data_IF_118018633150
#
_entry.id   IF_118018633150
#
_cell.length_a   1.000
_cell.length_b   1.000
_cell.length_c   1.000
_cell.angle_alpha   90.00
_cell.angle_beta   90.00
_cell.angle_gamma   90.00
#
_symmetry.space_group_name_H-M   'P 1'
#
loop_
_entity.id
_entity.type
_entity.pdbx_description
1 polymer ?
#
# COMPACT_ATOMS: atom_id res chain seq x y z
N UNK A 1 -8.42 -9.57 16.65
CA UNK A 1 -7.45 -10.43 15.16
C UNK A 1 -8.25 -11.40 14.96
N UNK A 2 -9.11 -12.16 13.78
CA UNK A 2 -9.44 -12.86 13.56
C UNK A 2 -8.69 -14.16 13.63
N UNK A 3 -9.53 -15.83 13.92
CA UNK A 3 -9.48 -17.32 14.30
C UNK A 3 -8.87 -17.55 12.85
N UNK A 4 -7.70 -18.54 12.81
CA UNK A 4 -8.07 -19.27 11.45
C UNK A 4 -9.01 -19.78 11.17
N UNK A 5 -9.99 -20.49 11.59
CA UNK A 5 -11.07 -20.90 11.61
C UNK A 5 -12.16 -19.80 10.51
N UNK A 6 -12.04 -18.10 10.99
CA UNK A 6 -12.69 -17.23 10.60
C UNK A 6 -12.45 -16.87 9.12
N UNK A 7 -11.24 -16.80 8.97
CA UNK A 7 -10.00 -16.89 7.72
C UNK A 7 -11.12 -17.76 6.89
N UNK A 8 -11.17 -19.71 7.15
CA UNK A 8 -11.37 -20.30 6.76
C UNK A 8 -12.98 -19.96 6.22
N UNK A 9 -13.98 -19.94 6.72
CA UNK A 9 -15.19 -19.35 6.62
C UNK A 9 -15.60 -18.16 5.61
N UNK A 10 -14.64 -17.20 5.85
CA UNK A 10 -14.39 -16.10 4.55
C UNK A 10 -13.70 -16.72 2.64
N UNK A 11 -12.93 -17.72 3.08
CA UNK A 11 -12.84 -18.34 1.73
C UNK A 11 -13.99 -19.07 1.55
N UNK A 12 -14.46 -19.85 2.19
CA UNK A 12 -15.89 -20.76 1.83
C UNK A 12 -16.51 -19.76 1.54
N UNK A 13 -17.05 -18.10 1.93
CA UNK A 13 -17.99 -17.77 1.54
C UNK A 13 -17.31 -16.99 -0.05
N UNK A 14 -16.48 -17.29 -0.76
CA UNK A 14 -15.76 -16.29 -1.44
C UNK A 14 -15.16 -15.10 -1.63
N UNK A 15 -14.88 -14.63 -0.25
CA UNK A 15 -14.90 -13.20 0.08
C UNK A 15 -12.91 -13.40 0.36
N UNK A 16 -12.72 -14.34 0.92
CA UNK A 16 -10.96 -14.33 0.74
C UNK A 16 -10.34 -15.35 -0.34
N UNK A 17 -9.34 -15.28 -0.41
CA UNK A 17 -8.17 -16.30 -0.86
C UNK A 17 -7.20 -16.78 0.18
N UNK A 18 -6.91 -18.06 0.14
CA UNK A 18 -5.85 -18.48 0.82
C UNK A 18 -4.48 -19.11 -0.39
N UNK A 19 -3.02 -18.91 -0.19
CA UNK A 19 -2.00 -19.57 -0.39
C UNK A 19 -1.30 -19.71 0.81
N UNK A 20 -1.21 -21.42 0.10
CA UNK A 20 -0.58 -22.54 1.19
C UNK A 20 0.73 -22.59 0.99
N UNK A 21 1.57 -22.55 1.70
CA UNK A 21 3.43 -23.02 2.00
C UNK A 21 3.69 -23.98 2.89
N UNK A 22 3.68 -25.39 2.88
CA UNK A 22 3.91 -26.04 3.42
C UNK A 22 2.87 -26.35 4.75
N UNK A 23 3.10 -25.80 5.84
CA UNK A 23 2.30 -25.56 6.91
C UNK A 23 1.30 -24.11 7.55
N UNK A 24 1.90 -23.31 5.85
CA UNK A 24 1.95 -21.81 6.57
C UNK A 24 0.37 -21.39 5.62
N UNK A 25 -0.58 -21.13 6.03
CA UNK A 25 -1.56 -20.22 5.12
C UNK A 25 -1.88 -19.15 5.14
N UNK A 26 -1.53 -18.15 4.20
CA UNK A 26 -1.91 -16.87 3.81
C UNK A 26 -3.31 -16.37 3.30
N UNK A 27 -3.59 -15.51 4.11
CA UNK A 27 -5.36 -15.26 3.78
C UNK A 27 -5.32 -14.00 3.29
N UNK A 28 -6.05 -13.63 2.59
CA UNK A 28 -6.55 -12.14 1.88
C UNK A 28 -7.85 -12.17 1.28
N UNK A 29 -8.21 -10.74 1.22
CA UNK A 29 -9.59 -10.88 0.44
C UNK A 29 -9.84 -10.50 -1.12
N UNK A 30 -10.58 -11.47 -1.34
CA UNK A 30 -11.21 -11.64 -2.74
C UNK A 30 -10.95 -10.55 -3.52
N UNK A 31 -10.91 -10.39 -5.31
CA UNK A 31 -10.60 -8.95 -5.84
C UNK A 31 -12.00 -8.52 -5.86
N UNK A 32 -12.88 -9.62 -5.70
CA UNK A 32 -14.69 -8.91 -5.70
C UNK A 32 -14.79 -8.20 -4.65
N UNK A 33 -14.16 -8.74 -3.13
CA UNK A 33 -14.21 -7.41 -1.95
C UNK A 33 -13.89 -5.96 -2.66
N UNK A 34 -13.02 -5.71 -2.96
CA UNK A 34 -12.12 -4.59 -4.04
C UNK A 34 -13.36 -4.14 -4.90
N UNK A 35 -13.46 -4.79 -5.62
CA UNK A 35 -14.37 -4.53 -7.20
C UNK A 35 -15.82 -3.88 -6.99
N UNK A 36 -16.60 -4.84 -6.11
CA UNK A 36 -18.03 -4.93 -5.75
C UNK A 36 -18.13 -3.96 -4.28
N UNK A 37 -17.10 -3.57 -3.69
CA UNK A 37 -17.26 -2.76 -2.47
C UNK A 37 -17.67 -3.17 -1.18
N UNK A 38 -17.75 -4.88 -1.49
CA UNK A 38 -18.18 -5.47 -0.31
C UNK A 38 -17.68 -5.38 1.33
N UNK A 39 -16.76 -4.25 1.23
CA UNK A 39 -16.07 -3.85 2.97
C UNK A 39 -17.18 -4.21 4.11
N UNK A 40 -18.41 -3.70 4.14
CA UNK A 40 -19.17 -3.71 5.10
C UNK A 40 -19.71 -4.89 5.41
N UNK A 41 -19.81 -5.75 4.47
CA UNK A 41 -20.32 -7.06 4.51
C UNK A 41 -20.00 -7.96 5.60
N UNK A 42 -18.67 -7.87 6.41
CA UNK A 42 -17.97 -8.73 6.99
C UNK A 42 -16.85 -8.05 7.61
N UNK A 43 -16.64 -6.96 8.82
CA UNK A 43 -15.76 -6.44 9.51
C UNK A 43 -13.99 -7.46 9.12
N UNK A 44 -14.40 -8.51 9.79
CA UNK A 44 -13.27 -9.44 9.00
C UNK A 44 -12.93 -9.23 7.78
N UNK A 45 -12.89 -8.64 6.83
CA UNK A 45 -12.10 -8.45 5.99
C UNK A 45 -10.97 -7.44 5.93
N UNK A 46 -11.41 -6.25 7.38
CA UNK A 46 -10.46 -5.61 7.27
C UNK A 46 -9.02 -6.30 7.50
N UNK A 47 -9.64 -7.43 8.30
CA UNK A 47 -8.29 -7.80 8.89
C UNK A 47 -7.48 -9.18 7.87
N UNK A 48 -8.39 -9.74 6.94
CA UNK A 48 -7.93 -10.24 5.86
C UNK A 48 -6.92 -9.74 4.58
N UNK A 49 -6.02 -9.28 5.15
CA UNK A 49 -5.02 -8.92 4.13
C UNK A 49 -3.45 -9.76 4.75
N UNK A 50 -3.18 -10.41 4.54
CA UNK A 50 -2.05 -11.22 4.50
C UNK A 50 -1.58 -11.61 5.95
N UNK A 51 -2.83 -11.90 6.55
CA UNK A 51 -2.77 -12.88 8.09
C UNK A 51 -2.50 -14.29 7.50
N UNK A 52 -0.97 -14.67 8.35
CA UNK A 52 -0.43 -15.91 7.69
C UNK A 52 -0.59 -17.30 9.47
N UNK A 53 -1.31 -18.14 8.95
CA UNK A 53 -1.59 -19.15 9.86
C UNK A 53 -0.72 -20.45 9.99
N UNK A 54 -0.29 -20.73 10.82
CA UNK A 54 0.41 -22.34 10.98
C UNK A 54 -1.16 -23.25 10.62
N UNK A 55 -1.20 -24.31 9.58
CA UNK A 55 -2.40 -24.75 9.39
C UNK A 55 -2.77 -25.69 10.48
N UNK A 56 -1.39 -26.81 10.93
CA UNK A 56 -1.62 -27.71 12.13
C UNK A 56 -1.72 -27.00 13.53
N UNK A 57 -1.96 -26.36 13.68
CA UNK A 57 -1.95 -25.26 15.12
C UNK A 57 -3.53 -24.58 15.21
N UNK A 58 -3.42 -23.87 14.08
CA UNK A 58 -4.25 -22.77 14.06
C UNK A 58 -3.71 -21.38 14.27
N UNK A 59 -2.32 -21.32 14.68
CA UNK A 59 -2.31 -20.22 15.45
C UNK A 59 -1.37 -19.13 14.90
N UNK A 60 -1.92 -17.79 15.02
CA UNK A 60 -1.38 -17.10 14.03
C UNK A 60 -0.05 -16.57 13.98
N UNK A 61 0.71 -16.67 12.99
CA UNK A 61 2.18 -16.31 12.60
C UNK A 61 2.46 -15.39 12.46
N UNK A 62 1.92 -14.18 11.32
CA UNK A 62 2.09 -13.33 10.66
C UNK A 62 0.98 -12.35 10.90
N UNK A 63 1.05 -11.32 11.56
CA UNK A 63 -0.24 -10.57 11.62
C UNK A 63 0.06 -9.35 10.89
N UNK A 64 -0.13 -9.32 9.89
CA UNK A 64 -0.12 -7.93 9.07
C UNK A 64 -0.95 -7.25 9.04
N UNK A 65 -0.81 -5.91 8.75
CA UNK A 65 -1.50 -4.86 9.17
C UNK A 65 -3.22 -4.84 8.36
N UNK A 66 -4.09 -4.37 9.14
CA UNK A 66 -5.35 -4.01 8.44
C UNK A 66 -6.00 -3.22 7.23
N UNK A 67 -6.41 -3.60 6.70
CA UNK A 67 -6.62 -2.60 5.11
C UNK A 67 -6.89 -1.16 5.94
N UNK A 68 -6.29 -0.04 5.23
CA UNK A 68 -6.40 1.27 5.40
C UNK A 68 -6.95 1.49 4.30
N UNK A 69 -7.77 2.55 3.98
CA UNK A 69 -8.49 3.06 3.16
C UNK A 69 -7.56 4.88 2.32
N UNK A 70 -7.54 4.87 1.39
CA UNK A 70 -7.62 6.69 1.28
C UNK A 70 -8.29 7.32 1.92
N UNK A 71 -7.85 8.88 1.78
CA UNK A 71 -8.87 9.65 2.34
C UNK A 71 -10.29 9.73 2.07
N UNK A 72 -11.44 9.72 2.24
CA UNK A 72 -12.46 9.80 1.91
C UNK A 72 -12.74 8.61 1.16
N UNK A 73 -12.33 7.62 0.39
CA UNK A 73 -12.79 6.49 0.21
C UNK A 73 -13.82 5.64 0.92
N UNK A 74 -14.55 5.05 0.42
CA UNK A 74 -15.83 4.53 1.11
C UNK A 74 -16.11 5.42 2.52
N UNK A 75 -15.98 6.38 2.48
CA UNK A 75 -16.55 7.44 3.70
C UNK A 75 -15.61 7.03 4.70
N UNK A 76 -14.42 7.07 4.53
CA UNK A 76 -13.33 6.91 5.73
C UNK A 76 -12.78 8.25 6.13
N UNK A 77 -12.90 8.37 7.07
CA UNK A 77 -12.67 9.76 7.54
C UNK A 77 -13.79 11.11 7.08
N UNK A 78 -14.52 11.27 6.97
CA UNK A 78 -15.28 11.88 5.88
C UNK A 78 -16.36 13.06 7.36
N UNK A 79 -16.29 12.37 8.34
CA UNK A 79 -16.69 13.24 9.72
C UNK A 79 -15.63 13.21 10.65
N UNK A 80 -14.34 13.22 10.57
CA UNK A 80 -13.03 13.82 11.17
C UNK A 80 -13.05 15.13 10.70
N UNK A 81 -12.79 15.72 11.76
CA UNK A 81 -12.34 17.33 12.01
C UNK A 81 -11.76 18.00 10.77
N UNK A 82 -11.29 18.70 10.05
CA UNK A 82 -10.13 19.22 9.47
C UNK A 82 -8.63 19.63 10.59
N UNK A 83 -9.37 20.07 11.81
CA UNK A 83 -8.74 20.40 12.80
C UNK A 83 -7.97 18.87 13.84
N UNK A 84 -8.63 18.58 13.65
CA UNK A 84 -8.35 17.04 14.45
C UNK A 84 -6.38 17.13 14.32
N UNK A 85 -5.74 16.95 15.32
CA UNK A 85 -4.56 16.82 15.88
C UNK A 85 -4.40 15.32 15.05
N UNK A 86 -2.98 15.65 13.95
CA UNK A 86 -2.64 14.11 13.62
C UNK A 86 -1.02 13.74 13.68
N UNK A 87 -0.96 12.78 13.51
CA UNK A 87 0.65 12.25 12.88
C UNK A 87 0.52 11.54 11.88
N UNK A 88 1.48 12.05 10.67
CA UNK A 88 1.56 11.56 9.53
C UNK A 88 3.15 10.80 9.36
N UNK A 89 2.65 9.82 8.48
CA UNK A 89 4.14 9.06 8.01
C UNK A 89 4.42 9.13 6.86
N UNK A 90 5.30 9.62 6.01
CA UNK A 90 5.75 9.28 4.52
C UNK A 90 5.27 7.62 4.38
N UNK A 91 4.74 7.94 3.24
CA UNK A 91 3.91 6.42 2.29
C UNK A 91 5.07 6.44 1.74
N UNK A 92 6.05 5.74 1.72
CA UNK A 92 6.97 4.61 0.54
C UNK A 92 6.37 4.13 -0.40
N UNK A 93 6.78 4.06 -1.75
CA UNK A 93 6.24 3.31 -3.22
C UNK A 93 7.29 2.24 -3.09
N UNK A 94 6.48 1.43 -2.16
CA UNK A 94 7.43 -0.30 -2.52
C UNK A 94 6.42 -1.16 -2.42
N UNK A 95 6.80 -2.41 -2.13
CA UNK A 95 5.96 -3.00 -1.54
C UNK A 95 5.84 -3.65 -0.12
N UNK A 96 5.30 -4.16 0.51
CA UNK A 96 4.97 -4.47 2.45
C UNK A 96 5.47 -5.68 1.93
N UNK A 97 6.61 -6.15 2.63
CA UNK A 97 7.15 -7.10 3.69
C UNK A 97 7.00 -7.31 5.26
N UNK A 98 6.41 -8.32 5.66
CA UNK A 98 5.94 -8.90 7.22
C UNK A 98 7.27 -9.83 7.54
N UNK A 99 7.63 -9.36 8.50
CA UNK A 99 8.86 -10.54 9.24
C UNK A 99 8.13 -10.90 10.65
N UNK A 100 8.25 -12.29 10.79
CA UNK A 100 7.70 -12.79 12.04
C UNK A 100 8.50 -13.80 12.66
N UNK A 101 8.73 -14.03 13.73
CA UNK A 101 9.32 -15.26 14.47
C UNK A 101 8.41 -16.76 14.88
N UNK A 102 8.17 -18.19 14.09
CA UNK A 102 7.26 -19.06 14.83
C UNK A 102 8.35 -20.13 14.78
N UNK A 103 8.28 -20.87 16.21
CA UNK A 103 9.35 -22.17 16.06
C UNK A 103 10.82 -22.30 15.44
N UNK A 104 11.04 -20.79 16.15
CA UNK A 104 12.58 -20.26 16.29
C UNK A 104 12.92 -19.99 14.68
N UNK A 105 12.46 -20.02 13.70
CA UNK A 105 12.36 -19.31 12.59
C UNK A 105 11.70 -18.15 11.86
N UNK A 106 12.71 -17.31 11.02
CA UNK A 106 12.02 -15.98 10.63
C UNK A 106 11.42 -16.66 9.59
N UNK A 107 10.17 -15.74 9.40
CA UNK A 107 9.24 -16.17 8.69
C UNK A 107 9.22 -14.57 7.60
N UNK A 108 9.10 -14.88 6.51
CA UNK A 108 9.42 -13.61 5.54
C UNK A 108 7.82 -13.78 4.73
N UNK A 109 6.60 -12.41 4.55
CA UNK A 109 5.67 -12.49 3.78
C UNK A 109 4.98 -11.41 3.14
N UNK A 110 4.82 -11.19 2.57
CA UNK A 110 4.25 -10.35 1.52
C UNK A 110 2.63 -10.13 2.22
N UNK A 111 1.93 -9.23 1.73
CA UNK A 111 0.23 -9.28 2.08
C UNK A 111 -0.43 -10.28 0.94
N UNK A 112 -0.02 -11.09 0.30
CA UNK A 112 -0.74 -12.16 0.18
C UNK A 112 -0.16 -13.67 -0.25
N UNK A 113 1.13 -13.76 0.12
CA UNK A 113 1.92 -15.24 0.14
C UNK A 113 3.21 -15.20 1.13
N UNK A 114 3.45 -16.25 0.99
CA UNK A 114 5.17 -16.76 1.69
C UNK A 114 6.10 -17.16 0.63
N UNK A 115 5.59 -17.38 -0.61
CA UNK A 115 6.45 -18.01 -1.37
C UNK A 115 6.12 -17.34 -2.98
N UNK A 116 6.00 -16.07 -2.91
CA UNK A 116 5.92 -15.09 -3.89
C UNK A 116 8.12 -14.44 -4.71
N UNK A 117 7.70 -14.45 -5.35
CA UNK A 117 9.13 -13.87 -6.33
C UNK A 117 9.48 -12.74 -4.93
N UNK A 118 8.35 -11.38 -4.91
CA UNK A 118 8.41 -11.00 -4.13
C UNK A 118 9.61 -10.93 -2.81
N UNK A 119 9.17 -12.19 -2.15
CA UNK A 119 9.42 -13.08 -0.91
C UNK A 119 11.07 -12.97 -1.42
N UNK A 120 11.76 -13.56 -2.56
CA UNK A 120 13.16 -12.87 -2.71
C UNK A 120 13.71 -11.63 -2.73
N UNK A 121 13.21 -10.69 -3.48
CA UNK A 121 13.51 -9.55 -2.97
C UNK A 121 13.42 -8.80 -1.89
N UNK A 122 12.57 -8.89 -0.96
CA UNK A 122 12.49 -9.13 0.58
C UNK A 122 13.94 -9.52 1.10
N UNK A 123 13.89 -10.52 1.20
CA UNK A 123 14.98 -11.39 1.76
C UNK A 123 16.64 -11.05 1.81
N UNK A 124 16.68 -10.57 -0.02
CA UNK A 124 17.97 -9.40 -0.17
C UNK A 124 18.31 -8.27 0.59
N UNK A 125 17.40 -8.27 1.59
CA UNK A 125 17.64 -6.23 2.33
C UNK A 125 17.56 -7.37 3.64
N UNK A 126 16.50 -8.12 4.16
CA UNK A 126 16.36 -8.15 5.24
C UNK A 126 17.00 -9.26 6.03
N UNK A 127 17.35 -10.39 5.37
CA UNK A 127 18.44 -11.26 5.16
C UNK A 127 19.62 -11.08 5.97
N UNK A 128 20.25 -9.78 5.48
CA UNK A 128 21.51 -8.63 6.05
C UNK A 128 21.67 -8.81 7.62
N UNK A 129 20.16 -8.50 8.08
CA UNK A 129 20.02 -8.34 9.68
C UNK A 129 19.49 -9.44 10.33
N UNK A 130 20.12 -9.33 11.98
CA UNK A 130 19.81 -10.47 12.89
C UNK A 130 18.29 -10.06 13.65
N UNK A 131 17.43 -10.85 13.58
CA UNK A 131 16.12 -10.61 14.09
C UNK A 131 16.32 -11.73 15.34
N UNK A 132 17.18 -11.94 15.70
CA UNK A 132 17.25 -12.73 17.32
C UNK A 132 17.10 -12.03 17.82
N UNK A 133 16.57 -10.80 18.57
CA UNK A 133 15.83 -9.91 19.43
C UNK A 133 14.27 -9.80 19.48
N UNK A 134 14.06 -10.16 18.07
CA UNK A 134 12.31 -10.11 17.85
C UNK A 134 11.50 -11.15 18.92
N UNK A 135 10.84 -11.08 19.36
CA UNK A 135 9.89 -11.55 19.99
C UNK A 135 9.07 -12.12 19.14
N UNK A 136 8.65 -13.51 19.20
CA UNK A 136 7.02 -14.09 18.72
C UNK A 136 5.92 -13.34 18.27
N UNK A 137 5.91 -12.51 19.23
CA UNK A 137 4.38 -11.74 19.06
C UNK A 137 4.78 -11.14 18.74
N UNK A 138 5.63 -10.47 17.51
CA UNK A 138 5.53 -9.13 16.54
C UNK A 138 5.45 -9.75 15.59
N UNK A 139 5.16 -8.56 14.30
CA UNK A 139 5.03 -8.90 13.30
C UNK A 139 6.29 -7.80 12.81
N UNK A 140 7.16 -7.76 12.53
CA UNK A 140 8.10 -6.61 12.50
C UNK A 140 7.30 -6.01 10.60
N UNK A 141 7.08 -5.16 10.02
CA UNK A 141 6.47 -4.12 8.87
C UNK A 141 7.59 -3.56 7.86
N UNK A 142 8.14 -3.96 6.93
CA UNK A 142 8.94 -2.93 6.35
C UNK A 142 8.46 -2.54 4.83
N UNK A 143 8.72 -2.04 4.11
CA UNK A 143 8.39 -0.96 2.29
C UNK A 143 9.69 -1.76 2.14
N UNK A 144 9.71 -2.15 0.77
CA UNK A 144 11.02 -3.18 0.41
C UNK A 144 10.50 -2.26 -1.01
N UNK A 145 11.66 -1.35 -1.06
CA UNK A 145 12.17 -0.95 -2.48
C UNK A 145 12.83 -1.78 -3.58
N UNK A 146 12.79 -2.24 -4.53
CA UNK A 146 13.92 -3.06 -5.18
C UNK A 146 13.77 -2.96 -6.59
N UNK A 147 14.57 -2.95 -7.17
CA UNK A 147 15.50 -1.97 -8.70
C UNK A 147 14.76 -3.23 -9.82
N UNK A 148 14.47 -3.96 -9.12
CA UNK A 148 13.32 -5.33 -10.70
C UNK A 148 11.99 -5.01 -9.93
N UNK A 149 11.79 -4.16 -9.08
CA UNK A 149 9.95 -3.81 -8.86
C UNK A 149 9.95 -2.26 -8.81
N UNK A 150 9.60 -1.77 -9.96
CA UNK A 150 9.78 -0.51 -10.30
C UNK A 150 8.36 0.18 -9.96
N UNK A 151 8.78 1.01 -9.13
CA UNK A 151 6.97 1.66 -8.79
C UNK A 151 7.26 3.03 -9.07
N UNK A 152 6.03 3.62 -9.30
CA UNK A 152 6.16 5.48 -9.58
C UNK A 152 6.53 6.49 -9.18
N UNK A 153 7.08 6.28 -7.95
CA UNK A 153 7.58 7.41 -7.27
C UNK A 153 9.81 6.13 -6.96
N UNK A 154 10.45 7.45 -7.65
CA UNK A 154 11.68 7.19 -7.15
C UNK A 154 12.17 7.37 -5.55
N UNK A 155 12.14 6.20 -4.88
CA UNK A 155 12.54 5.89 -3.34
C UNK A 155 14.04 5.13 -3.40
N UNK A 156 14.50 5.59 -2.41
CA UNK A 156 16.07 4.77 -1.92
C UNK A 156 15.52 3.33 -1.63
N UNK A 157 16.52 2.78 -2.77
CA UNK A 157 16.57 1.41 -2.87
C UNK A 157 16.60 0.74 -1.24
N UNK A 158 16.20 -0.37 -0.70
CA UNK A 158 16.26 -1.05 0.48
C UNK A 158 14.94 -1.51 1.09
N UNK A 159 15.13 -1.44 2.32
CA UNK A 159 13.86 -1.94 3.62
C UNK A 159 13.95 -1.42 4.40
N UNK A 160 12.56 -0.50 4.50
CA UNK A 160 12.29 0.36 5.26
C UNK A 160 11.63 0.24 6.05
N UNK A 161 12.03 0.55 7.47
CA UNK A 161 10.97 -0.14 8.41
C UNK A 161 9.60 0.89 8.98
N UNK A 162 8.81 0.01 8.77
CA UNK A 162 7.21 1.09 9.22
C UNK A 162 6.58 0.83 10.46
N UNK A 163 7.03 -0.08 11.26
CA UNK A 163 6.71 -0.18 12.49
C UNK A 163 6.24 -1.67 12.90
N UNK A 164 5.73 -2.42 14.26
CA UNK A 164 5.41 -3.39 14.32
C UNK A 164 3.80 -3.97 14.57
N UNK A 165 3.62 -5.17 14.48
CA UNK A 165 2.52 -5.15 15.24
C UNK A 165 2.46 -6.67 16.06
N UNK A 166 1.63 -6.15 17.62
CA UNK A 166 1.63 -7.06 18.23
C UNK A 166 0.52 -7.92 18.01
N UNK A 167 0.72 -9.44 17.53
CA UNK A 167 0.03 -10.74 17.23
C UNK A 167 -1.39 -11.00 18.33
N UNK A 168 -0.91 -10.95 19.80
CA UNK A 168 -1.97 -10.98 20.89
C UNK A 168 -3.38 -10.02 20.72
N UNK A 169 -3.29 -8.69 20.61
CA UNK A 169 -4.21 -7.73 20.32
C UNK A 169 -4.39 -6.89 19.05
N UNK A 170 -3.19 -7.19 18.23
CA UNK A 170 -3.54 -6.80 16.91
C UNK A 170 -3.00 -4.86 16.94
N UNK A 171 -2.74 -4.39 18.29
CA UNK A 171 -1.94 -3.41 17.87
C UNK A 171 -0.88 -2.99 16.94
N UNK A 172 -0.91 -1.83 16.48
CA UNK A 172 0.01 -1.76 15.32
C UNK A 172 0.88 -0.32 15.60
N UNK A 173 2.11 -0.26 16.35
CA UNK A 173 2.86 0.87 16.64
C UNK A 173 3.55 1.49 15.10
N UNK A 174 3.45 2.32 14.86
CA UNK A 174 3.90 2.94 13.41
C UNK A 174 5.12 3.41 14.05
N UNK A 175 5.90 3.09 12.87
CA UNK A 175 7.67 4.01 12.84
C UNK A 175 7.71 4.69 11.77
N UNK A 176 8.64 5.91 11.83
CA UNK A 176 9.45 7.09 10.55
C UNK A 176 10.34 7.25 11.38
N UNK A 177 11.52 7.91 10.20
CA UNK A 177 12.54 8.94 10.87
C UNK A 177 11.68 9.57 11.15
N UNK A 178 12.68 10.64 12.26
CA UNK A 178 12.16 12.06 12.71
C UNK A 178 12.16 12.75 11.03
N UNK A 179 12.88 12.97 9.94
CA UNK A 179 12.56 13.51 8.70
C UNK A 179 11.20 13.26 7.72
N UNK A 180 10.51 11.85 8.28
CA UNK A 180 9.58 11.05 7.65
C UNK A 180 8.43 11.36 8.30
N UNK A 181 8.72 12.16 9.20
CA UNK A 181 7.37 12.58 10.92
C UNK A 181 6.98 13.59 10.09
N UNK A 182 5.32 14.20 10.36
CA UNK A 182 4.67 15.25 10.35
C UNK A 182 3.58 15.61 11.01
N UNK A 183 3.80 16.00 12.07
CA UNK A 183 2.79 16.18 13.06
C UNK A 183 2.03 17.70 13.00
N UNK A 184 0.85 17.58 13.15
CA UNK A 184 -0.39 19.14 12.74
C UNK A 184 -1.29 18.81 13.00
N UNK A 185 -2.15 19.29 12.14
CA UNK A 185 -3.95 19.23 11.61
C UNK A 185 -4.03 18.53 10.58
N UNK A 186 -4.77 17.67 10.37
CA UNK A 186 -5.30 16.94 9.33
C UNK A 186 -5.49 18.07 7.79
N UNK A 187 -5.95 19.21 8.15
CA UNK A 187 -5.64 20.05 6.95
C UNK A 187 -4.34 20.87 6.69
N UNK A 188 -3.41 20.38 7.66
CA UNK A 188 -2.27 21.09 7.59
C UNK A 188 -1.29 19.80 6.48
N UNK A 189 -1.55 18.41 6.62
CA UNK A 189 -1.46 17.57 6.37
C UNK A 189 -2.14 17.43 4.25
N UNK A 190 -2.76 17.75 4.54
CA UNK A 190 -3.86 17.87 3.16
C UNK A 190 -2.94 19.32 2.03
N UNK A 191 -2.58 20.18 2.53
CA UNK A 191 -1.73 21.05 2.34
C UNK A 191 -0.77 20.61 1.81
N UNK A 192 -0.11 20.07 2.86
CA UNK A 192 1.36 19.35 2.53
C UNK A 192 1.52 18.09 1.48
N UNK A 193 0.42 17.59 1.24
CA UNK A 193 0.55 17.12 0.21
C UNK A 193 0.17 17.66 -1.08
N UNK A 194 -0.64 18.80 -0.82
CA UNK A 194 -0.58 19.30 -2.47
C UNK A 194 -0.08 19.54 -3.01
N UNK A 195 1.55 20.40 -2.59
CA UNK A 195 3.08 20.46 -2.85
C UNK A 195 3.55 18.94 -2.91
N UNK A 196 3.78 18.05 -2.28
CA UNK A 196 4.71 16.71 -2.04
C UNK A 196 4.74 15.85 -3.61
N UNK A 197 5.84 15.56 -3.76
CA UNK A 197 6.40 14.88 -5.08
C UNK A 197 6.44 13.30 -4.51
N UNK A 198 6.15 12.38 -3.42
CA UNK A 198 6.28 11.79 -2.65
C UNK A 198 4.80 10.73 -3.39
N UNK A 199 4.53 9.51 -2.97
CA UNK A 199 3.53 8.56 -2.74
C UNK A 199 2.71 9.18 -1.66
N UNK A 200 2.64 10.08 -0.56
CA UNK A 200 2.04 10.86 0.56
C UNK A 200 1.99 10.17 1.94
N UNK A 201 1.06 10.08 2.06
CA UNK A 201 1.03 9.87 3.81
C UNK A 201 0.64 8.74 4.21
N UNK A 202 0.68 7.95 5.29
CA UNK A 202 -0.02 7.35 6.59
C UNK A 202 -0.19 8.14 7.88
N UNK A 203 -1.82 8.44 7.93
CA UNK A 203 -2.33 9.79 8.81
C UNK A 203 -2.97 9.21 9.72
N UNK A 204 -2.52 9.32 11.29
CA UNK A 204 -3.36 8.39 12.46
C UNK A 204 -3.86 9.74 13.21
N UNK A 205 -5.01 9.51 13.93
CA UNK A 205 -5.46 10.63 14.87
C UNK A 205 -4.45 10.23 16.13
N UNK A 206 -3.72 11.97 16.51
CA UNK A 206 -3.29 11.52 18.01
C UNK A 206 -4.05 11.39 19.14
N UNK A 207 -4.85 11.64 19.20
CA UNK A 207 -6.14 11.47 20.18
C UNK A 207 -6.78 10.18 20.48
N UNK A 208 -6.82 9.49 19.20
CA UNK A 208 -7.22 8.01 19.21
C UNK A 208 -6.60 7.03 19.30
N UNK A 209 -6.10 6.24 20.00
CA UNK A 209 -4.97 5.53 20.04
C UNK A 209 -5.65 4.10 20.09
N UNK A 210 -6.89 4.13 20.29
CA UNK A 210 -7.58 2.65 19.61
C UNK A 210 -7.57 1.92 18.56
N UNK A 211 -6.68 0.94 18.27
CA UNK A 211 -7.19 -0.02 17.19
C UNK A 211 -8.03 0.18 16.28
N UNK A 212 -9.84 0.93 17.32
CA UNK A 212 -10.72 1.96 16.37
C UNK A 212 -10.19 2.59 15.34
N UNK A 213 -9.06 3.30 15.20
CA UNK A 213 -8.53 4.28 14.62
C UNK A 213 -7.50 4.07 13.39
N UNK A 214 -8.01 2.90 12.57
CA UNK A 214 -7.50 3.00 11.18
C UNK A 214 -7.10 3.90 10.86
N UNK A 215 -5.88 4.24 10.32
CA UNK A 215 -5.10 5.41 9.40
C UNK A 215 -5.50 5.57 8.21
N UNK A 216 -5.82 6.41 7.75
CA UNK A 216 -6.35 7.07 6.67
C UNK A 216 -4.83 7.38 5.97
N UNK A 217 -4.95 7.35 4.18
CA UNK A 217 -3.83 7.11 3.14
C UNK A 217 -4.48 8.51 2.71
N UNK A 218 -3.37 9.47 2.83
CA UNK A 218 -3.49 10.89 2.00
C UNK A 218 -2.47 10.47 0.72
N UNK A 219 -2.54 10.20 -0.50
CA UNK A 219 -2.21 10.16 -1.67
C UNK A 219 -1.61 12.00 -2.60
N UNK A 220 -0.40 12.32 -2.90
CA UNK A 220 -0.06 13.39 -3.05
C UNK A 220 -1.05 13.58 -4.64
N UNK A 221 -1.23 14.76 -5.33
CA UNK A 221 -2.24 14.44 -6.67
C UNK A 221 -1.03 13.86 -7.53
N UNK A 222 0.38 14.70 -7.32
CA UNK A 222 1.51 14.47 -7.77
C UNK A 222 1.56 12.60 -8.27
N UNK A 223 1.42 12.05 -7.27
CA UNK A 223 1.59 10.07 -7.31
C UNK A 223 0.28 9.80 -8.30
N UNK A 224 -0.89 10.54 -8.31
CA UNK A 224 -2.46 9.76 -8.47
C UNK A 224 -2.02 9.96 -9.87
N UNK A 225 -1.79 11.89 -10.31
CA UNK A 225 -1.76 11.89 -11.45
C UNK A 225 -0.44 10.80 -12.51
N UNK A 226 0.96 10.83 -11.88
CA UNK A 226 1.67 10.39 -12.66
C UNK A 226 1.52 8.91 -12.61
N UNK A 227 0.92 7.53 -11.52
CA UNK A 227 0.72 6.64 -11.77
C UNK A 227 -0.52 6.52 -13.12
N UNK A 228 -1.30 7.52 -12.53
CA UNK A 228 -2.80 7.31 -14.08
C UNK A 228 -2.26 7.06 -15.29
N UNK A 229 -0.91 7.83 -15.71
CA UNK A 229 -0.85 7.98 -16.94
C UNK A 229 0.07 7.15 -17.22
N UNK A 230 0.81 6.86 -16.37
CA UNK A 230 1.70 5.42 -16.36
C UNK A 230 1.24 4.22 -16.71
N UNK A 231 0.07 3.60 -15.88
CA UNK A 231 -0.70 2.65 -15.83
C UNK A 231 -1.76 2.66 -17.02
N UNK A 232 -1.64 3.79 -17.73
CA UNK A 232 -2.85 3.99 -18.68
C UNK A 232 -3.54 2.33 -19.57
N UNK A 233 -4.07 1.89 -19.34
CA UNK A 233 -5.13 0.62 -20.07
C UNK A 233 -5.39 0.88 -21.84
N UNK A 234 -4.98 0.25 -22.72
CA UNK A 234 -5.37 0.69 -23.81
C UNK A 234 -6.28 1.45 -24.22
N UNK A 235 -7.90 0.89 -23.78
CA UNK A 235 -8.83 1.81 -23.57
C UNK A 235 -8.59 3.52 -22.96
N UNK A 236 -8.40 3.58 -22.30
CA UNK A 236 -7.69 4.70 -21.33
C UNK A 236 -6.92 5.66 -21.96
N UNK A 237 -5.87 4.83 -22.91
CA UNK A 237 -5.18 5.42 -23.99
C UNK A 237 -5.95 5.84 -25.39
N UNK A 238 -6.58 4.62 -26.12
CA UNK A 238 -7.78 5.65 -26.92
C UNK A 238 -8.38 6.91 -26.63
N UNK A 239 -9.14 6.76 -25.10
CA UNK A 239 -9.30 7.85 -24.72
C UNK A 239 -9.08 8.81 -24.73
N UNK A 240 -7.75 9.23 -24.11
CA UNK A 240 -6.73 10.46 -24.17
C UNK A 240 -6.78 11.03 -25.38
N UNK A 241 -6.25 9.69 -26.96
CA UNK A 241 -6.03 10.25 -28.06
C UNK A 241 -7.31 10.81 -28.65
N UNK A 242 -9.08 10.56 -28.38
CA UNK A 242 -9.76 10.51 -28.78
C UNK A 242 -10.39 12.10 -28.02
N UNK A 243 -10.12 12.02 -27.40
CA UNK A 243 -10.65 13.30 -26.47
C UNK A 243 -9.39 13.77 -25.29
N UNK A 244 -8.42 14.35 -25.88
CA UNK A 244 -7.73 14.55 -24.34
C UNK A 244 -7.83 15.92 -23.96
N UNK A 245 -8.87 16.74 -23.98
CA UNK A 245 -9.44 17.71 -23.09
C UNK A 245 -10.06 16.65 -21.74
N UNK A 246 -11.24 15.97 -22.18
CA UNK A 246 -12.29 15.58 -21.42
C UNK A 246 -10.98 14.58 -20.60
N UNK A 247 -10.15 14.05 -21.19
CA UNK A 247 -9.30 12.73 -20.36
C UNK A 247 -8.64 13.47 -19.13
N UNK A 248 -8.02 15.18 -19.75
CA UNK A 248 -7.23 15.76 -18.99
C UNK A 248 -8.40 16.49 -17.46
N UNK A 249 -9.39 16.80 -17.91
CA UNK A 249 -10.21 16.77 -16.82
C UNK A 249 -10.36 15.52 -15.19
N UNK A 250 -10.49 14.70 -15.94
CA UNK A 250 -10.03 13.13 -14.64
C UNK A 250 -8.77 13.37 -14.37
N UNK A 251 -8.19 14.36 -14.42
CA UNK A 251 -5.99 14.41 -13.71
C UNK A 251 -6.47 15.20 -13.09
N UNK A 252 -5.44 15.25 -11.58
CA UNK A 252 -5.30 16.53 -11.18
C UNK A 252 -4.46 17.70 -11.55
N UNK A 253 -5.03 18.84 -11.31
CA UNK A 253 -4.67 20.28 -12.10
C UNK A 253 -2.97 20.22 -12.38
N UNK A 254 -2.14 19.67 -11.80
CA UNK A 254 -0.69 19.61 -11.92
C UNK A 254 -0.72 18.83 -13.02
N UNK A 255 -1.26 17.87 -13.97
CA UNK A 255 -1.57 16.98 -14.57
C UNK A 255 -1.68 16.84 -15.96
N UNK A 256 -3.01 18.48 -15.69
CA UNK A 256 -3.67 18.40 -17.11
C UNK A 256 -3.25 18.42 -18.09
N UNK A 257 -2.00 19.01 -18.72
CA UNK A 257 -1.20 19.55 -19.59
C UNK A 257 -0.45 18.60 -20.14
N UNK A 258 -0.12 17.30 -19.42
CA UNK A 258 0.67 16.20 -19.89
C UNK A 258 0.00 15.80 -21.43
N UNK A 259 -1.63 14.57 -20.93
CA UNK A 259 -2.03 14.27 -21.93
C UNK A 259 -1.80 15.51 -23.81
N UNK A 260 -1.98 16.07 -23.21
CA UNK A 260 -2.05 17.06 -24.76
C UNK A 260 -0.36 16.79 -25.05
N UNK A 261 0.56 17.42 -24.65
CA UNK A 261 1.77 16.93 -24.84
C UNK A 261 2.83 15.32 -25.51
N UNK A 262 1.99 14.82 -24.33
CA UNK A 262 1.65 13.09 -24.86
C UNK A 262 1.66 12.93 -26.23
N UNK A 263 0.32 13.29 -26.31
CA UNK A 263 -0.13 13.26 -28.13
C UNK A 263 0.32 13.71 -28.56
N UNK A 264 0.94 14.85 -28.72
CA UNK A 264 2.05 15.64 -29.49
C UNK A 264 3.50 15.21 -29.88
N UNK A 265 4.04 14.61 -28.93
CA UNK A 265 5.12 13.89 -28.81
C UNK A 265 5.13 12.15 -29.48
N UNK A 266 3.78 11.62 -29.29
CA UNK A 266 3.56 10.43 -29.88
C UNK A 266 2.57 10.57 -30.56
N UNK A 267 2.41 11.02 -31.53
CA UNK A 267 0.53 10.62 -32.50
C UNK A 267 0.60 9.83 -32.61
N UNK A 268 1.33 8.30 -33.14
CA UNK A 268 1.13 7.23 -33.13
C UNK A 268 -0.17 6.26 -32.13
N UNK A 269 -0.20 6.89 -30.85
CA UNK A 269 -0.35 6.13 -29.89
C UNK A 269 0.08 4.97 -29.25
N UNK A 270 1.66 5.00 -29.40
CA UNK A 270 2.48 4.47 -28.81
C UNK A 270 2.87 4.01 -27.24
N UNK A 271 2.27 4.77 -26.75
CA UNK A 271 2.53 4.76 -25.09
C UNK A 271 2.01 3.70 -24.36
N UNK A 272 1.15 2.75 -24.97
CA UNK A 272 1.27 1.49 -24.15
C UNK A 272 2.07 0.23 -24.43
N UNK A 273 2.88 0.45 -25.82
CA UNK A 273 4.09 0.09 -25.85
C UNK A 273 5.82 0.28 -25.22
N UNK A 274 5.37 1.51 -24.98
CA UNK A 274 6.73 1.97 -23.91
C UNK A 274 7.07 1.55 -22.93
N UNK A 275 7.87 0.90 -22.38
CA UNK A 275 8.31 0.10 -21.19
C UNK A 275 7.98 1.20 -20.21
N UNK A 276 7.78 0.63 -18.94
CA UNK A 276 7.20 1.42 -17.49
C UNK A 276 8.33 2.51 -17.07
N UNK A 277 9.87 1.82 -17.59
CA UNK A 277 10.54 2.93 -17.51
C UNK A 277 10.58 4.18 -18.44
N UNK A 278 10.57 3.83 -19.51
CA UNK A 278 10.57 4.55 -20.57
C UNK A 278 9.67 5.78 -20.49
N UNK A 279 8.47 5.39 -20.05
CA UNK A 279 6.95 5.45 -19.70
C UNK A 279 7.18 6.83 -18.16
N UNK A 280 8.14 6.59 -17.86
CA UNK A 280 8.27 7.10 -16.15
C UNK A 280 9.47 8.44 -16.72
N UNK A 281 10.48 8.03 -17.73
CA UNK A 281 11.23 9.20 -17.39
C UNK A 281 10.67 10.46 -18.52
N UNK A 282 9.83 9.99 -20.04
CA UNK A 282 8.73 10.81 -20.20
C UNK A 282 8.30 11.93 -19.41
N UNK A 283 7.53 11.14 -18.66
CA UNK A 283 7.15 11.88 -17.25
C UNK A 283 7.86 12.50 -16.42
N UNK A 284 8.55 12.51 -16.06
CA UNK A 284 9.43 13.43 -15.43
C UNK A 284 10.55 14.22 -16.76
N UNK A 285 10.63 14.18 -17.72
CA UNK A 285 10.85 15.34 -18.81
C UNK A 285 9.90 16.57 -18.80
N UNK A 286 8.79 16.09 -19.15
CA UNK A 286 7.60 16.36 -18.95
C UNK A 286 7.44 17.64 -17.92
N UNK A 287 7.66 17.09 -16.85
CA UNK A 287 7.61 17.84 -15.50
C UNK A 287 8.91 18.49 -15.12
N UNK A 288 9.72 18.93 -15.78
CA UNK A 288 11.18 19.63 -15.62
C UNK A 288 11.36 18.98 -14.11
N UNK A 289 11.68 17.46 -13.87
CA UNK A 289 11.88 16.45 -13.09
C UNK A 289 13.34 15.53 -13.45
#
# INVERSE_FOLDING_TARGET
MNTYQQMQELVAAKLATVSTNGHLDTFKYARRVMFDYLWDTDERLLECRGQTYDNRTGKLVVGAPRKSFNYLENGWWKDVPLDTPVIAYKKYNGFMACVSKHEGEVIVSTTGSTKSDFIGYAKEFLMKKSFDWMHEHNTLLFEIVHPDDPHIINEPIGAHYLGYRHKPDGHFSPYGKSEDIYVGTLKGILAIAEVNTGEGFMVYDIHNDTDALRPAKIKTPYYVGKKKLMRLSKKNTAMMYNDTVKFAEGLPKMWQDVPRLLVMMNPDGYWNEMSESSRRTALEILKGK
#
